data_IF_283591708480
#
_entry.id   IF_283591708480
#
_cell.length_a   1.000
_cell.length_b   1.000
_cell.length_c   1.000
_cell.angle_alpha   90.00
_cell.angle_beta   90.00
_cell.angle_gamma   90.00
#
_symmetry.space_group_name_H-M   'P 1'
#
loop_
_entity.id
_entity.type
_entity.pdbx_description
1 polymer ?
#
# COMPACT_ATOMS: atom_id res chain seq x y z
N UNK A 1 -21.00 20.22 3.12
CA UNK A 1 -20.30 19.47 2.31
C UNK A 1 -18.98 19.40 2.70
N UNK A 2 -18.02 18.50 3.13
CA UNK A 2 -16.94 18.35 3.35
C UNK A 2 -15.90 17.91 2.19
N UNK A 3 -14.76 19.25 1.93
CA UNK A 3 -14.07 19.26 1.30
C UNK A 3 -12.77 18.40 1.85
N UNK A 4 -13.04 17.36 0.73
CA UNK A 4 -11.80 16.47 0.75
C UNK A 4 -10.47 17.19 0.40
N UNK A 5 -9.26 17.01 1.66
CA UNK A 5 -8.27 17.54 0.98
C UNK A 5 -7.36 16.63 0.32
N UNK A 6 -7.47 17.21 -1.41
CA UNK A 6 -6.53 16.60 -1.86
C UNK A 6 -5.08 16.37 -1.58
N UNK A 7 -4.57 15.66 -1.15
CA UNK A 7 -3.25 15.00 -0.82
C UNK A 7 -2.18 15.56 -1.67
N UNK A 8 -2.01 16.76 -2.26
CA UNK A 8 -0.83 16.92 -3.13
C UNK A 8 0.69 17.38 -2.28
N UNK A 9 0.74 15.90 -1.84
CA UNK A 9 2.31 15.64 -1.44
C UNK A 9 3.03 15.32 -2.62
N UNK A 10 3.96 16.46 -2.50
CA UNK A 10 5.42 16.55 -3.30
C UNK A 10 5.52 14.81 -3.28
N UNK A 11 5.63 14.11 -4.38
CA UNK A 11 6.38 12.47 -4.19
C UNK A 11 7.62 12.44 -3.51
N UNK A 12 7.64 11.74 -2.43
CA UNK A 12 8.71 12.03 -1.39
C UNK A 12 10.09 11.13 -2.05
N UNK A 13 9.62 10.72 -3.10
CA UNK A 13 11.10 10.10 -4.06
C UNK A 13 11.89 10.99 -4.78
N UNK A 14 11.02 12.41 -5.27
CA UNK A 14 11.39 13.41 -5.82
C UNK A 14 13.60 13.60 -5.51
N UNK A 15 13.23 13.90 -4.27
CA UNK A 15 14.69 14.18 -4.08
C UNK A 15 15.47 12.42 -3.05
N UNK A 16 15.84 11.66 -3.55
CA UNK A 16 16.47 10.61 -2.73
C UNK A 16 17.28 10.94 -1.96
N UNK A 17 17.91 11.86 -2.01
CA UNK A 17 19.06 12.43 -1.00
C UNK A 17 18.61 12.83 0.27
N UNK A 18 17.66 13.93 0.39
CA UNK A 18 16.30 14.19 1.37
C UNK A 18 15.69 13.14 1.54
N UNK A 19 15.27 12.22 1.09
CA UNK A 19 14.23 11.23 2.04
C UNK A 19 15.45 10.15 2.76
N UNK A 20 16.19 9.65 2.32
CA UNK A 20 17.47 8.97 3.36
C UNK A 20 17.79 10.07 4.46
N UNK A 21 17.96 11.24 4.40
CA UNK A 21 18.49 12.06 5.28
C UNK A 21 17.39 11.94 6.42
N UNK A 22 15.90 12.49 5.96
CA UNK A 22 14.60 12.16 6.50
C UNK A 22 14.55 11.04 7.26
N UNK A 23 14.85 9.58 6.56
CA UNK A 23 14.56 8.34 6.93
C UNK A 23 15.86 8.36 8.31
N UNK A 24 17.36 8.70 7.83
CA UNK A 24 18.17 8.49 8.98
C UNK A 24 17.93 9.18 10.35
N UNK A 25 17.39 10.84 10.11
CA UNK A 25 16.94 10.97 11.24
C UNK A 25 15.78 10.45 12.24
N UNK A 26 14.49 9.73 11.19
CA UNK A 26 13.66 9.27 11.84
C UNK A 26 14.38 7.73 12.88
N UNK A 27 15.14 7.61 12.16
CA UNK A 27 15.57 6.38 12.92
C UNK A 27 16.65 6.65 14.70
N UNK A 28 17.09 7.73 14.00
CA UNK A 28 17.76 7.98 14.99
C UNK A 28 16.60 8.85 16.25
N UNK A 29 15.89 9.70 16.03
CA UNK A 29 14.88 9.93 17.36
C UNK A 29 14.21 9.12 17.36
N UNK A 30 13.96 8.02 16.94
CA UNK A 30 13.14 6.21 17.19
C UNK A 30 14.12 5.99 17.99
N UNK A 31 15.61 5.29 17.90
CA UNK A 31 16.60 4.80 18.96
C UNK A 31 16.54 5.66 20.30
N UNK A 32 16.82 7.13 19.92
CA UNK A 32 17.14 7.85 21.15
C UNK A 32 15.35 7.97 21.98
N UNK A 33 14.86 7.30 21.28
CA UNK A 33 13.49 7.26 22.32
C UNK A 33 13.29 6.20 22.88
N UNK A 34 13.40 5.29 22.54
CA UNK A 34 13.32 3.80 22.80
C UNK A 34 14.28 3.64 23.78
N UNK A 35 15.44 4.43 23.70
CA UNK A 35 16.56 4.24 25.18
C UNK A 35 15.81 5.40 25.99
N UNK A 36 15.46 6.04 25.64
CA UNK A 36 14.48 6.93 26.88
C UNK A 36 13.97 6.23 27.34
N UNK A 37 12.97 5.32 27.04
CA UNK A 37 12.16 4.95 27.14
C UNK A 37 12.46 3.27 28.58
N UNK A 38 13.49 2.59 27.85
CA UNK A 38 14.16 1.97 28.93
C UNK A 38 14.85 2.41 29.62
N UNK A 39 15.71 3.97 29.68
CA UNK A 39 15.96 4.12 31.34
C UNK A 39 14.62 4.42 31.81
N UNK A 40 13.48 5.05 31.77
CA UNK A 40 12.61 5.12 32.74
C UNK A 40 11.76 3.83 32.75
N UNK A 41 11.92 2.78 32.37
CA UNK A 41 11.33 1.42 33.02
C UNK A 41 12.62 0.93 33.90
N UNK A 42 13.79 1.14 34.16
CA UNK A 42 14.87 0.84 34.78
C UNK A 42 14.69 1.73 35.64
N UNK A 43 14.69 3.10 36.07
CA UNK A 43 14.08 3.89 37.33
C UNK A 43 12.83 3.40 37.88
N UNK A 44 11.77 2.96 36.70
CA UNK A 44 10.43 2.11 37.48
C UNK A 44 10.92 0.67 38.18
N UNK A 45 11.75 0.22 38.36
CA UNK A 45 12.01 -0.74 38.66
C UNK A 45 13.49 -0.87 39.88
N UNK A 46 13.78 0.48 40.05
CA UNK A 46 14.51 0.29 41.19
C UNK A 46 16.04 0.14 40.77
N UNK A 47 16.42 -0.65 39.44
CA UNK A 47 17.61 -0.21 38.92
C UNK A 47 18.04 0.63 38.44
N UNK A 48 19.47 1.33 39.57
CA UNK A 48 19.89 2.88 39.11
C UNK A 48 21.47 1.89 38.12
N UNK A 49 20.92 2.48 36.81
CA UNK A 49 21.18 2.62 35.65
C UNK A 49 22.55 4.07 35.59
N UNK A 50 23.59 3.81 36.35
CA UNK A 50 24.37 5.29 36.09
C UNK A 50 24.59 4.84 34.89
N UNK A 51 24.64 6.05 33.89
CA UNK A 51 25.12 5.79 32.20
C UNK A 51 26.55 6.47 32.52
N UNK A 52 27.85 5.31 32.19
CA UNK A 52 28.88 5.40 32.48
C UNK A 52 29.39 6.59 31.43
N UNK A 53 29.41 7.90 31.65
CA UNK A 53 29.82 9.06 31.04
C UNK A 53 31.84 9.22 30.80
N UNK A 54 32.34 7.75 29.86
CA UNK A 54 33.39 7.59 29.26
C UNK A 54 33.04 7.64 27.85
N UNK A 55 33.60 7.85 26.68
CA UNK A 55 34.40 8.80 26.13
C UNK A 55 34.77 8.22 24.77
N UNK A 56 34.96 8.94 23.89
CA UNK A 56 35.25 9.17 22.66
C UNK A 56 36.31 8.37 22.37
N UNK A 57 36.68 7.17 21.68
CA UNK A 57 37.85 7.13 20.86
C UNK A 57 37.29 5.69 19.94
N UNK A 58 37.77 6.15 18.36
CA UNK A 58 37.98 5.08 18.05
C UNK A 58 37.24 3.14 17.91
N UNK A 59 36.21 2.84 16.91
CA UNK A 59 36.86 2.37 15.95
C UNK A 59 36.78 0.57 16.17
N UNK A 60 35.77 0.14 16.40
CA UNK A 60 35.82 -1.24 15.26
C UNK A 60 34.41 -1.60 14.81
N UNK A 61 34.73 -2.39 13.67
CA UNK A 61 33.75 -3.19 13.15
C UNK A 61 33.12 -4.83 14.02
N UNK A 62 32.16 -4.62 14.21
CA UNK A 62 31.03 -5.81 14.47
C UNK A 62 29.75 -5.63 13.99
N UNK A 63 29.31 -5.41 13.11
CA UNK A 63 27.71 -5.71 12.40
C UNK A 63 27.42 -7.35 12.88
N UNK A 64 26.48 -7.80 13.73
CA UNK A 64 25.58 -8.85 13.65
C UNK A 64 24.78 -9.06 15.39
N UNK A 65 24.00 -9.04 15.83
CA UNK A 65 22.69 -9.24 15.17
C UNK A 65 21.30 -8.33 16.22
N UNK A 66 20.43 -7.97 15.67
CA UNK A 66 19.23 -7.87 16.83
C UNK A 66 18.56 -8.91 16.96
N UNK A 67 18.31 -9.73 18.34
CA UNK A 67 17.38 -10.51 19.38
C UNK A 67 16.64 -8.99 19.91
N UNK A 68 15.39 -9.57 19.97
CA UNK A 68 14.50 -8.86 20.94
C UNK A 68 12.96 -8.54 20.05
N UNK A 69 12.19 -9.52 19.98
CA UNK A 69 11.11 -9.41 20.75
C UNK A 69 9.88 -8.63 19.66
N UNK A 70 9.62 -9.12 18.36
CA UNK A 70 8.50 -8.51 17.47
C UNK A 70 7.15 -9.86 18.33
N UNK A 71 6.15 -8.55 18.10
CA UNK A 71 4.52 -9.54 18.67
C UNK A 71 3.95 -9.93 18.14
N UNK A 72 3.29 -11.37 18.57
CA UNK A 72 2.69 -12.15 18.13
C UNK A 72 2.71 -12.77 16.59
N UNK A 73 3.12 -13.40 16.08
CA UNK A 73 3.29 -14.40 15.42
C UNK A 73 3.53 -15.59 15.50
N UNK A 74 1.59 -16.12 14.99
CA UNK A 74 1.25 -17.96 15.35
C UNK A 74 2.83 -18.78 15.12
N UNK A 75 2.80 -19.16 15.86
CA UNK A 75 4.38 -20.22 15.97
C UNK A 75 4.09 -21.53 14.68
N UNK A 76 4.72 -21.08 13.71
CA UNK A 76 5.07 -21.48 12.82
C UNK A 76 6.55 -22.47 12.28
N UNK A 77 6.73 -22.90 14.11
CA UNK A 77 7.83 -23.55 14.61
C UNK A 77 7.89 -25.22 14.00
N UNK A 78 7.32 -25.32 12.47
CA UNK A 78 7.35 -26.58 12.42
C UNK A 78 7.48 -26.53 10.53
N UNK A 79 7.95 -25.60 10.28
CA UNK A 79 8.18 -25.55 8.56
C UNK A 79 9.89 -26.21 8.82
N UNK A 80 9.93 -27.06 7.56
CA UNK A 80 11.54 -27.69 7.69
C UNK A 80 11.98 -26.56 7.16
N UNK A 81 13.15 -25.99 7.82
CA UNK A 81 14.50 -25.16 7.73
C UNK A 81 14.95 -25.12 6.04
N UNK A 82 14.35 -24.39 4.98
CA UNK A 82 15.03 -24.63 3.39
C UNK A 82 15.87 -24.13 3.65
N UNK A 83 17.02 -25.54 2.99
CA UNK A 83 18.58 -25.11 2.82
C UNK A 83 18.24 -23.56 2.54
N UNK A 84 19.82 -23.03 2.61
CA UNK A 84 19.77 -21.82 2.03
C UNK A 84 20.02 -21.57 0.80
N UNK A 85 19.40 -21.24 0.00
CA UNK A 85 19.17 -21.22 -1.50
C UNK A 85 20.67 -20.60 -2.07
N UNK A 86 21.35 -21.10 -3.69
CA UNK A 86 22.26 -20.72 -4.13
C UNK A 86 21.39 -18.81 -4.48
N UNK A 87 22.96 -18.30 -4.73
CA UNK A 87 22.59 -17.00 -5.01
C UNK A 87 21.90 -17.49 -6.39
N UNK A 88 22.59 -17.99 -7.17
CA UNK A 88 21.96 -18.34 -8.66
C UNK A 88 20.07 -18.49 -8.61
N UNK A 89 19.93 -19.08 -7.91
CA UNK A 89 18.39 -19.36 -7.43
C UNK A 89 17.75 -18.20 -6.62
N UNK A 90 18.23 -17.82 -5.73
CA UNK A 90 17.19 -16.11 -5.22
C UNK A 90 17.22 -15.37 -6.59
N UNK A 91 18.37 -15.39 -7.82
CA UNK A 91 18.13 -14.04 -8.50
C UNK A 91 17.40 -14.75 -9.45
N UNK A 92 16.87 -15.72 -9.42
CA UNK A 92 15.81 -16.36 -10.89
C UNK A 92 14.67 -16.05 -10.27
N UNK A 93 14.12 -17.03 -8.59
CA UNK A 93 13.18 -16.38 -8.42
C UNK A 93 12.78 -15.00 -7.95
N UNK A 94 13.90 -13.74 -7.67
CA UNK A 94 13.35 -12.49 -7.54
C UNK A 94 13.18 -11.87 -8.98
N UNK A 95 13.78 -12.38 -10.37
CA UNK A 95 13.14 -12.40 -11.46
C UNK A 95 11.69 -12.77 -11.84
N UNK A 96 11.65 -14.05 -11.16
CA UNK A 96 10.30 -14.70 -11.91
C UNK A 96 9.37 -13.64 -10.91
N UNK A 97 9.49 -13.43 -10.03
CA UNK A 97 8.46 -12.79 -8.91
C UNK A 97 8.24 -11.18 -9.26
N UNK A 98 9.56 -10.69 -9.98
CA UNK A 98 9.33 -9.75 -10.57
C UNK A 98 8.66 -9.29 -11.53
N UNK A 99 9.14 -10.07 -12.66
CA UNK A 99 8.05 -10.33 -13.88
C UNK A 99 6.71 -10.98 -13.91
N UNK A 100 6.23 -12.05 -12.76
CA UNK A 100 4.77 -11.87 -12.49
C UNK A 100 4.09 -10.52 -11.76
N UNK A 101 4.87 -9.85 -11.28
CA UNK A 101 4.22 -8.61 -10.60
C UNK A 101 4.16 -7.74 -11.99
N UNK A 102 4.64 -7.95 -12.42
CA UNK A 102 4.64 -7.21 -13.86
C UNK A 102 3.40 -7.38 -14.63
N UNK A 103 3.34 -8.52 -15.17
CA UNK A 103 2.06 -9.21 -15.57
C UNK A 103 0.93 -9.17 -15.18
N UNK A 104 0.97 -9.41 -14.04
CA UNK A 104 -0.22 -8.63 -13.13
C UNK A 104 -0.76 -7.20 -13.24
N UNK A 105 0.35 -6.49 -12.97
CA UNK A 105 -0.17 -5.03 -13.26
C UNK A 105 -0.35 -4.72 -14.70
N UNK A 106 0.01 -4.97 -15.97
CA UNK A 106 -0.68 -5.17 -17.03
C UNK A 106 -2.18 -6.06 -17.34
N UNK A 107 -2.18 -6.85 -17.07
CA UNK A 107 -3.25 -7.38 -16.71
C UNK A 107 -4.78 -6.55 -16.22
N UNK A 108 -4.31 -6.16 -15.09
CA UNK A 108 -5.32 -5.28 -14.07
C UNK A 108 -5.04 -3.72 -15.10
N UNK A 109 -4.03 -3.15 -15.81
CA UNK A 109 -4.40 -2.39 -16.66
C UNK A 109 -5.18 -2.44 -17.77
N UNK A 110 -5.35 -3.80 -18.52
CA UNK A 110 -5.93 -3.97 -19.55
C UNK A 110 -7.28 -3.97 -19.16
N UNK A 111 -7.50 -5.19 -18.19
CA UNK A 111 -9.24 -4.98 -17.35
C UNK A 111 -9.71 -3.90 -16.91
N UNK A 112 -8.83 -2.86 -16.68
CA UNK A 112 -9.17 -1.35 -16.49
C UNK A 112 -10.05 -0.74 -17.65
N UNK A 113 -9.08 -0.85 -18.74
CA UNK A 113 -9.55 -0.22 -20.18
C UNK A 113 -10.54 -0.74 -20.78
N UNK A 114 -11.01 -2.50 -20.86
CA UNK A 114 -11.75 -3.15 -21.25
C UNK A 114 -13.10 -2.75 -20.14
N UNK A 115 -13.07 -2.48 -19.11
CA UNK A 115 -14.10 -1.81 -18.39
C UNK A 115 -14.25 -0.68 -18.50
N UNK A 116 -13.93 0.46 -19.01
CA UNK A 116 -14.20 1.83 -19.18
C UNK A 116 -14.79 1.73 -20.49
N UNK A 117 -14.15 0.35 -21.78
CA UNK A 117 -14.30 0.49 -22.95
C UNK A 117 -16.38 0.22 -22.97
N UNK A 118 -16.10 -0.90 -22.44
CA UNK A 118 -17.54 -1.51 -22.09
C UNK A 118 -18.85 -1.04 -21.24
N UNK A 119 -18.05 0.16 -20.54
CA UNK A 119 -19.12 1.04 -20.16
C UNK A 119 -19.47 2.00 -21.08
N UNK A 120 -18.58 2.42 -21.64
CA UNK A 120 -18.82 3.57 -22.56
C UNK A 120 -19.77 3.36 -23.43
N UNK A 121 -19.67 2.14 -24.73
CA UNK A 121 -20.24 1.62 -25.08
C UNK A 121 -21.67 1.19 -24.80
N UNK A 122 -21.97 0.52 -23.89
CA UNK A 122 -23.03 0.82 -22.71
C UNK A 122 -23.90 2.05 -22.53
N UNK A 123 -23.12 3.11 -22.22
CA UNK A 123 -23.47 4.48 -22.53
C UNK A 123 -24.05 5.24 -23.76
N UNK A 124 -23.04 5.20 -24.72
CA UNK A 124 -23.71 5.54 -25.96
C UNK A 124 -25.02 4.70 -26.69
N UNK A 125 -24.67 3.32 -26.31
CA UNK A 125 -26.15 2.74 -26.46
C UNK A 125 -27.46 2.79 -25.88
N UNK A 126 -27.16 3.53 -24.60
CA UNK A 126 -28.31 3.95 -23.74
C UNK A 126 -28.85 5.12 -24.05
N UNK A 127 -27.67 6.00 -24.55
CA UNK A 127 -28.01 7.66 -24.87
C UNK A 127 -29.07 7.34 -26.65
N UNK A 128 -28.23 6.51 -27.44
CA UNK A 128 -28.90 6.75 -28.53
C UNK A 128 -30.49 5.68 -28.59
N UNK A 129 -30.63 4.90 -27.78
CA UNK A 129 -32.26 4.66 -27.46
C UNK A 129 -33.05 5.39 -26.61
N UNK A 130 -32.36 6.63 -25.78
CA UNK A 130 -33.35 7.45 -24.68
C UNK A 130 -33.50 8.85 -25.82
N UNK A 131 -32.50 8.90 -26.99
CA UNK A 131 -33.06 10.00 -28.19
C UNK A 131 -33.84 9.77 -29.03
N UNK A 132 -34.08 8.31 -29.16
CA UNK A 132 -35.34 8.15 -30.43
C UNK A 132 -36.82 8.79 -29.54
N UNK A 133 -37.30 9.15 -30.82
CA UNK A 133 -38.55 9.81 -31.15
C UNK A 133 -39.60 9.08 -31.98
N UNK A 134 -40.70 9.26 -31.79
CA UNK A 134 -41.95 8.67 -32.47
C UNK A 134 -41.96 9.28 -33.97
N UNK A 135 -42.72 8.90 -35.01
CA UNK A 135 -43.17 10.00 -36.43
C UNK A 135 -43.05 11.17 -35.62
N UNK A 136 -44.33 11.39 -34.93
CA UNK A 136 -44.49 12.88 -34.96
C UNK A 136 -43.93 13.81 -33.90
N UNK A 137 -42.35 13.13 -33.71
CA UNK A 137 -41.37 14.01 -32.83
C UNK A 137 -41.71 13.58 -31.30
N UNK A 138 -42.27 13.06 -30.83
CA UNK A 138 -43.06 12.80 -29.35
C UNK A 138 -41.59 11.71 -28.85
N UNK A 139 -41.08 11.82 -27.61
CA UNK A 139 -40.04 10.95 -27.20
C UNK A 139 -40.45 9.45 -27.29
N UNK A 140 -39.58 8.01 -27.76
CA UNK A 140 -39.97 6.65 -27.70
C UNK A 140 -40.31 6.62 -26.03
N UNK A 141 -41.42 6.08 -25.38
CA UNK A 141 -41.49 6.31 -23.81
C UNK A 141 -40.99 4.78 -23.66
N UNK A 142 -40.89 3.96 -24.33
CA UNK A 142 -40.56 2.42 -23.67
C UNK A 142 -39.16 2.35 -23.05
N UNK A 143 -37.79 2.60 -23.71
CA UNK A 143 -36.70 3.25 -23.24
C UNK A 143 -36.92 4.08 -22.14
N UNK A 144 -37.53 4.84 -21.86
CA UNK A 144 -37.76 6.05 -20.95
C UNK A 144 -38.65 5.02 -19.58
N UNK A 145 -39.34 3.99 -19.77
CA UNK A 145 -40.23 3.48 -18.87
C UNK A 145 -39.11 2.16 -18.34
N UNK A 146 -38.52 2.25 -19.34
CA UNK A 146 -37.89 0.69 -18.66
C UNK A 146 -36.83 1.27 -17.86
N UNK A 147 -36.20 2.34 -17.76
CA UNK A 147 -34.85 3.21 -17.09
C UNK A 147 -35.54 3.50 -16.04
N UNK A 148 -36.79 4.39 -16.15
CA UNK A 148 -37.73 4.18 -14.37
C UNK A 148 -37.86 2.60 -14.01
N UNK A 149 -37.87 1.96 -14.31
CA UNK A 149 -38.40 0.95 -13.37
C UNK A 149 -36.87 0.21 -12.89
N UNK A 150 -35.86 0.20 -13.85
CA UNK A 150 -34.72 -0.33 -13.32
C UNK A 150 -34.02 0.70 -11.93
N UNK A 151 -34.63 1.51 -12.00
CA UNK A 151 -34.33 2.58 -11.61
C UNK A 151 -34.99 2.11 -9.58
N UNK A 152 -35.95 2.17 -9.97
CA UNK A 152 -37.42 1.58 -8.97
C UNK A 152 -36.20 0.27 -7.88
N UNK A 153 -35.97 -0.85 -9.11
CA UNK A 153 -35.65 -1.51 -8.68
C UNK A 153 -34.29 -1.75 -8.06
N UNK A 154 -33.50 -0.79 -8.08
CA UNK A 154 -31.92 -0.16 -7.44
C UNK A 154 -32.05 0.18 -6.03
N UNK A 155 -33.51 1.03 -6.06
CA UNK A 155 -34.29 1.76 -4.87
C UNK A 155 -34.44 1.01 -3.60
N UNK A 156 -34.73 0.09 -4.36
CA UNK A 156 -35.23 -1.20 -3.64
C UNK A 156 -34.81 -2.95 -3.00
N UNK A 157 -33.59 -2.99 -3.62
CA UNK A 157 -32.10 -3.89 -3.35
C UNK A 157 -31.67 -3.17 -2.52
#
# INVERSE_FOLDING_TARGET
MGDKKQFRGKNPYTDRREFKSKEIKKSLVHRARLRKNYFKLLEKEGINHEPEQNGDESAESQNKSEEFKRSHIPDSRNQPSKRPMNFAERAKIAKERKEHSRQAKLKSIQDRRETIEKKSKERERRKDNLSKKTKSGQPLMGPRINNLLDKIKKDIE
#
